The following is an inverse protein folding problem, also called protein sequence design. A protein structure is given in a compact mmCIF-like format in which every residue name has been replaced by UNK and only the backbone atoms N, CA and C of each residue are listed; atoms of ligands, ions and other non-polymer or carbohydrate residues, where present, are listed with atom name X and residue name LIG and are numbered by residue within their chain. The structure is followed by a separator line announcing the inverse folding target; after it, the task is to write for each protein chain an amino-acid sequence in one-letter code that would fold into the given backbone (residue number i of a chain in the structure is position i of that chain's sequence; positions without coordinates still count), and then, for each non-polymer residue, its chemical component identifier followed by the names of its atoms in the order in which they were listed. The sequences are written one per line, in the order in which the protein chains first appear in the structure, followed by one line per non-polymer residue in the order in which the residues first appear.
data_IF_610400793157
#
_entry.id   IF_610400793157
#
_cell.length_a   1.000
_cell.length_b   1.000
_cell.length_c   1.000
_cell.angle_alpha   90.00
_cell.angle_beta   90.00
_cell.angle_gamma   90.00
#
_symmetry.space_group_name_H-M   'P 1'
#
loop_
_entity.id
_entity.type
_entity.pdbx_description
1 polymer ?
#
# COMPACT_ATOMS: atom_id res chain seq x y z
N UNK A 1 10.83 -4.76 19.70
CA UNK A 1 10.40 -3.62 21.25
C UNK A 1 10.23 -4.67 22.09
N UNK A 2 11.30 -3.58 23.81
CA UNK A 2 10.48 -4.50 24.50
C UNK A 2 10.61 -3.19 25.87
N UNK A 3 9.41 -2.79 26.53
CA UNK A 3 9.28 -2.29 27.39
C UNK A 3 9.94 -2.89 28.60
N UNK A 4 10.48 -2.82 29.71
CA UNK A 4 11.35 -2.88 30.74
C UNK A 4 11.18 -2.49 31.90
N UNK A 5 10.67 -2.38 33.15
CA UNK A 5 10.35 -2.39 34.14
C UNK A 5 10.74 -0.85 34.61
N UNK A 6 11.90 -0.46 34.09
CA UNK A 6 12.74 0.86 34.32
C UNK A 6 13.17 1.73 32.97
N UNK A 7 13.45 0.84 32.39
CA UNK A 7 13.84 1.54 30.94
C UNK A 7 13.45 1.01 29.71
N UNK A 8 12.91 1.96 28.48
CA UNK A 8 12.47 1.58 27.20
C UNK A 8 13.27 1.73 26.72
N UNK A 9 14.04 0.41 25.44
CA UNK A 9 14.59 -0.03 24.38
C UNK A 9 13.75 0.65 23.39
N UNK A 10 14.80 1.73 22.91
CA UNK A 10 14.45 2.17 20.92
C UNK A 10 15.51 1.48 20.19
N UNK A 11 15.37 1.22 19.17
CA UNK A 11 16.26 0.79 18.11
C UNK A 11 16.38 2.25 16.74
N UNK A 12 17.55 3.20 16.93
CA UNK A 12 17.45 4.11 16.25
C UNK A 12 18.09 3.45 14.70
N UNK A 13 17.06 3.76 14.10
CA UNK A 13 17.48 3.03 12.18
C UNK A 13 18.73 3.66 11.33
N UNK A 14 19.13 5.31 11.65
CA UNK A 14 19.43 5.40 11.04
C UNK A 14 20.99 5.78 11.44
N UNK A 15 20.86 5.30 12.79
CA UNK A 15 22.38 5.09 13.69
C UNK A 15 22.87 3.69 14.02
N UNK A 16 21.79 2.60 13.32
CA UNK A 16 21.96 1.50 13.65
C UNK A 16 22.46 0.95 15.30
N UNK A 17 21.60 1.80 15.79
CA UNK A 17 22.20 1.65 17.69
C UNK A 17 20.99 1.92 18.64
N UNK A 18 21.04 0.70 19.83
CA UNK A 18 20.27 0.33 20.91
C UNK A 18 19.93 1.82 21.94
N UNK A 19 19.17 2.53 21.83
CA UNK A 19 18.75 3.31 22.32
C UNK A 19 17.91 2.95 24.18
N UNK A 20 18.55 3.29 24.99
CA UNK A 20 18.26 2.57 26.59
C UNK A 20 17.98 4.39 27.29
N UNK A 21 16.79 4.34 27.19
CA UNK A 21 15.78 5.51 27.86
C UNK A 21 15.13 5.33 29.12
N UNK A 22 15.30 5.83 30.16
CA UNK A 22 14.74 5.34 31.53
C UNK A 22 13.42 5.84 31.42
N UNK A 23 12.34 4.99 31.92
CA UNK A 23 11.14 5.55 31.86
C UNK A 23 10.58 6.67 33.11
N UNK A 24 11.16 6.66 34.02
CA UNK A 24 10.95 8.48 34.76
C UNK A 24 11.04 9.58 33.89
N UNK A 25 12.50 9.24 32.96
CA UNK A 25 12.74 10.66 31.78
C UNK A 25 11.51 10.36 30.58
N UNK A 26 10.91 9.32 30.72
CA UNK A 26 9.55 9.51 29.91
C UNK A 26 8.23 10.20 30.00
N UNK A 27 8.17 9.69 31.13
CA UNK A 27 7.01 10.13 31.76
C UNK A 27 6.80 11.99 32.09
N UNK A 28 8.25 12.56 32.34
CA UNK A 28 8.46 13.87 32.10
C UNK A 28 9.48 14.93 30.71
N UNK A 29 8.82 14.38 29.61
CA UNK A 29 9.25 14.50 28.20
C UNK A 29 7.50 14.80 28.00
N UNK A 30 7.27 15.74 26.71
CA UNK A 30 6.05 15.31 25.72
C UNK A 30 6.63 14.42 24.82
N UNK A 31 5.74 12.96 24.99
CA UNK A 31 6.08 12.17 24.10
C UNK A 31 5.29 12.16 23.14
N UNK A 32 5.53 13.33 21.88
CA UNK A 32 5.01 13.48 20.80
C UNK A 32 5.21 12.32 19.59
N UNK A 33 3.57 11.63 20.16
CA UNK A 33 3.21 10.07 18.86
C UNK A 33 2.94 10.27 17.44
N UNK A 34 4.33 10.58 17.16
CA UNK A 34 4.18 11.33 15.37
C UNK A 34 4.14 10.42 14.99
N UNK A 35 3.76 8.59 14.59
CA UNK A 35 3.30 7.95 13.93
C UNK A 35 2.14 7.12 14.62
N UNK A 36 1.26 6.53 13.90
CA UNK A 36 0.58 5.28 13.90
C UNK A 36 1.80 4.92 12.40
N UNK A 37 2.69 3.95 12.59
CA UNK A 37 3.72 3.65 11.77
C UNK A 37 3.25 3.01 10.72
N UNK A 38 2.66 3.48 9.36
CA UNK A 38 1.68 3.23 8.04
C UNK A 38 3.67 2.73 7.87
N UNK A 39 3.52 1.22 6.95
CA UNK A 39 4.37 1.06 6.58
C UNK A 39 5.15 1.68 5.41
N UNK A 40 4.75 2.52 5.19
CA UNK A 40 4.96 3.97 3.84
C UNK A 40 5.72 4.90 4.31
N UNK A 41 6.94 4.89 3.89
CA UNK A 41 7.89 6.34 4.18
C UNK A 41 7.62 7.19 2.74
N UNK A 42 7.28 8.47 2.93
CA UNK A 42 7.75 9.66 2.22
C UNK A 42 8.72 10.06 2.36
N UNK A 43 9.51 10.17 1.02
CA UNK A 43 11.38 10.79 0.44
C UNK A 43 11.09 11.79 -0.41
N UNK A 44 11.80 12.76 -0.39
CA UNK A 44 12.13 13.69 -1.17
C UNK A 44 13.26 13.89 -1.84
N UNK A 45 13.20 14.11 -3.31
CA UNK A 45 14.53 14.58 -4.22
C UNK A 45 14.45 15.32 -4.53
N UNK A 46 15.47 16.49 -4.44
CA UNK A 46 15.84 17.45 -5.42
C UNK A 46 16.75 17.47 -6.19
N UNK A 47 16.21 17.90 -7.56
CA UNK A 47 16.80 18.09 -9.28
C UNK A 47 16.66 19.15 -9.62
N UNK A 48 17.63 19.79 -10.24
CA UNK A 48 18.27 21.14 -11.16
C UNK A 48 18.28 20.32 -12.37
N UNK A 49 17.51 21.55 -13.02
CA UNK A 49 17.53 21.73 -14.15
C UNK A 49 17.87 22.69 -15.28
N UNK A 50 18.16 23.29 -16.18
CA UNK A 50 18.88 24.34 -16.62
C UNK A 50 17.68 25.50 -16.77
N UNK A 51 18.13 26.52 -16.61
CA UNK A 51 16.86 28.08 -16.67
C UNK A 51 16.28 27.66 -17.92
N UNK A 52 16.55 27.94 -18.87
CA UNK A 52 15.58 27.89 -20.12
C UNK A 52 14.68 26.26 -20.27
N UNK A 53 14.63 25.51 -19.79
CA UNK A 53 13.74 24.40 -19.75
C UNK A 53 12.84 24.79 -19.48
N UNK A 54 11.68 24.27 -20.53
CA UNK A 54 10.47 24.18 -20.63
C UNK A 54 9.73 23.08 -19.30
N UNK A 55 9.43 24.26 -18.38
CA UNK A 55 9.18 23.71 -16.68
C UNK A 55 7.90 22.75 -17.19
N UNK A 56 7.17 22.49 -18.23
CA UNK A 56 6.04 21.41 -18.14
C UNK A 56 6.76 19.94 -18.84
N UNK A 57 7.84 20.20 -19.91
CA UNK A 57 8.89 19.19 -20.48
C UNK A 57 9.36 18.28 -19.10
N UNK A 58 9.77 19.01 -18.08
CA UNK A 58 10.36 19.29 -17.45
C UNK A 58 9.73 18.18 -16.06
N UNK A 59 8.57 18.69 -15.60
CA UNK A 59 7.76 17.78 -14.98
C UNK A 59 7.28 16.75 -15.12
N UNK A 60 6.79 16.33 -16.53
CA UNK A 60 6.13 15.49 -17.02
C UNK A 60 7.66 14.53 -16.95
N UNK A 61 8.61 14.31 -17.45
CA UNK A 61 9.77 14.04 -16.93
C UNK A 61 10.17 12.91 -16.08
N UNK A 62 9.93 14.08 -14.88
CA UNK A 62 10.35 13.86 -13.61
C UNK A 62 8.87 12.87 -13.03
N UNK A 63 7.58 12.91 -13.54
CA UNK A 63 6.97 12.39 -13.23
C UNK A 63 6.54 10.86 -13.84
N UNK A 64 7.14 10.70 -14.92
CA UNK A 64 7.20 9.67 -15.21
C UNK A 64 8.28 8.69 -14.85
N UNK A 65 9.46 9.42 -14.62
CA UNK A 65 10.63 8.68 -13.60
C UNK A 65 9.94 8.05 -12.54
N UNK A 66 8.72 8.95 -11.41
CA UNK A 66 8.93 8.43 -10.34
C UNK A 66 7.95 7.39 -10.50
N UNK A 67 6.97 7.40 -11.53
CA UNK A 67 6.09 6.44 -11.71
C UNK A 67 6.27 5.36 -12.57
N UNK A 68 7.36 4.95 -13.10
CA UNK A 68 8.21 4.18 -13.97
C UNK A 68 8.72 3.28 -12.89
N UNK A 69 8.79 3.54 -11.59
CA UNK A 69 9.45 2.65 -10.28
C UNK A 69 8.32 1.61 -9.55
N UNK A 70 8.18 0.66 -9.78
CA UNK A 70 7.82 -0.25 -9.24
C UNK A 70 7.03 -0.50 -7.31
N UNK A 71 8.43 0.22 -6.84
CA UNK A 71 8.28 0.24 -5.26
C UNK A 71 7.92 1.52 -4.95
N UNK A 72 7.57 2.52 -5.41
CA UNK A 72 6.50 3.69 -5.01
C UNK A 72 5.39 3.68 -5.36
N UNK A 73 4.18 3.94 -4.30
CA UNK A 73 2.77 4.53 -4.43
C UNK A 73 2.60 5.30 -5.39
N UNK A 74 1.79 4.67 -6.11
CA UNK A 74 0.79 5.67 -6.86
C UNK A 74 0.03 4.71 -7.95
N UNK A 75 -0.69 5.42 -9.08
CA UNK A 75 -1.86 5.36 -10.03
C UNK A 75 -1.31 3.41 -10.43
N UNK A 76 -1.77 2.41 -10.44
CA UNK A 76 -1.05 1.54 -10.88
C UNK A 76 -1.39 1.69 -12.85
N UNK A 77 -2.56 1.85 -12.76
CA UNK A 77 -2.74 2.27 -14.27
C UNK A 77 -1.49 3.24 -15.11
N UNK A 78 -1.12 4.34 -14.62
CA UNK A 78 -0.23 5.04 -15.15
C UNK A 78 1.23 4.29 -14.58
N UNK A 79 1.87 3.48 -13.91
CA UNK A 79 2.77 2.74 -13.51
C UNK A 79 3.00 2.22 -14.74
N UNK A 80 2.45 1.20 -14.68
CA UNK A 80 2.00 0.16 -15.94
C UNK A 80 2.26 0.97 -17.31
N UNK A 81 2.03 2.11 -17.54
CA UNK A 81 2.35 2.38 -18.77
C UNK A 81 4.12 2.88 -19.29
N UNK A 82 4.73 3.34 -17.91
CA UNK A 82 6.18 3.68 -17.67
C UNK A 82 6.97 2.68 -17.10
N UNK A 83 6.56 1.25 -16.98
CA UNK A 83 7.43 0.85 -16.18
C UNK A 83 8.88 0.17 -17.14
N UNK A 84 7.72 -0.02 -18.40
CA UNK A 84 8.81 -0.70 -19.68
C UNK A 84 9.86 0.19 -19.96
N UNK A 85 9.74 1.48 -19.74
CA UNK A 85 10.91 2.82 -20.25
C UNK A 85 11.34 2.70 -19.07
N UNK A 86 11.84 2.16 -17.89
CA UNK A 86 12.77 2.11 -16.96
C UNK A 86 14.27 1.47 -17.08
N UNK A 87 15.05 2.03 -17.72
CA UNK A 87 16.37 1.61 -17.71
C UNK A 87 16.92 0.84 -16.69
N UNK A 88 17.14 1.59 -15.36
CA UNK A 88 17.58 1.08 -14.56
C UNK A 88 17.47 0.28 -13.48
N UNK A 89 16.20 -0.23 -13.94
CA UNK A 89 15.82 -1.75 -13.35
C UNK A 89 15.75 -2.63 -14.38
N UNK A 90 16.24 -3.00 -15.32
CA UNK A 90 16.82 -3.77 -16.63
C UNK A 90 17.93 -4.62 -15.23
N UNK A 91 18.15 -6.39 -15.64
CA UNK A 91 18.87 -6.94 -15.37
C UNK A 91 20.50 -7.13 -15.88
N UNK A 92 20.99 -7.01 -15.16
CA UNK A 92 22.39 -7.09 -15.70
C UNK A 92 22.09 -8.85 -16.19
N UNK A 93 23.33 -9.59 -17.34
CA UNK A 93 23.16 -9.93 -17.65
C UNK A 93 22.65 -11.65 -17.16
N UNK A 94 21.32 -12.55 -17.05
CA UNK A 94 21.61 -14.14 -16.67
C UNK A 94 20.72 -13.83 -15.33
N UNK A 95 20.35 -12.49 -14.83
CA UNK A 95 19.65 -12.53 -13.48
C UNK A 95 17.92 -12.02 -13.57
N UNK A 96 17.18 -11.96 -12.52
CA UNK A 96 15.92 -11.57 -12.39
C UNK A 96 15.41 -10.14 -12.81
N UNK A 97 14.62 -10.03 -13.99
CA UNK A 97 14.67 -8.38 -14.23
C UNK A 97 13.58 -7.47 -13.20
N UNK A 98 13.92 -6.66 -12.35
CA UNK A 98 13.33 -6.34 -11.66
C UNK A 98 11.86 -5.23 -11.71
N UNK A 99 12.43 -5.21 -13.43
CA UNK A 99 11.42 -4.69 -13.98
C UNK A 99 10.30 -5.27 -14.05
N UNK A 100 10.14 -6.87 -14.42
CA UNK A 100 9.39 -7.72 -14.79
C UNK A 100 8.49 -7.96 -13.95
N UNK A 101 9.46 -8.87 -12.49
CA UNK A 101 8.81 -8.92 -11.42
C UNK A 101 7.86 -7.66 -10.84
N UNK A 102 8.25 -6.37 -11.01
CA UNK A 102 7.78 -4.87 -10.61
C UNK A 102 6.68 -5.16 -11.23
N UNK A 103 6.48 -5.42 -12.53
CA UNK A 103 5.36 -5.32 -13.42
C UNK A 103 4.29 -6.50 -13.14
N UNK A 104 5.10 -7.88 -12.78
CA UNK A 104 4.20 -8.66 -12.53
C UNK A 104 3.19 -8.49 -11.36
N UNK A 105 4.06 -7.90 -10.30
CA UNK A 105 3.51 -7.88 -9.10
C UNK A 105 2.22 -6.57 -9.39
N UNK A 106 2.59 -5.46 -9.87
CA UNK A 106 1.24 -3.88 -10.24
C UNK A 106 0.32 -5.04 -10.98
N UNK A 107 0.24 -5.69 -12.20
CA UNK A 107 -0.98 -6.46 -12.38
C UNK A 107 -1.59 -7.17 -11.49
N UNK A 108 -0.89 -8.13 -10.71
CA UNK A 108 -1.29 -8.89 -9.46
C UNK A 108 -2.13 -7.88 -8.36
N UNK A 109 -1.56 -6.79 -8.18
CA UNK A 109 -2.11 -5.71 -7.22
C UNK A 109 -3.52 -5.26 -7.84
N UNK A 110 -3.35 -4.99 -9.02
CA UNK A 110 -4.66 -4.20 -9.99
C UNK A 110 -5.78 -5.23 -9.55
N UNK A 111 -5.41 -6.30 -9.73
CA UNK A 111 -6.64 -7.65 -9.62
C UNK A 111 -6.92 -7.47 -8.15
N UNK A 112 -6.42 -7.49 -7.17
CA UNK A 112 -6.64 -7.41 -5.69
C UNK A 112 -7.41 -6.32 -5.69
N UNK A 113 -6.98 -5.17 -6.10
CA UNK A 113 -7.78 -3.77 -5.82
C UNK A 113 -9.21 -3.83 -6.27
N UNK A 114 -9.53 -3.95 -7.98
CA UNK A 114 -10.60 -4.27 -8.40
C UNK A 114 -11.51 -5.31 -7.84
N UNK A 115 -11.52 -6.33 -6.62
CA UNK A 115 -11.97 -7.45 -6.26
C UNK A 115 -12.24 -6.99 -5.18
N UNK A 116 -11.70 -6.19 -4.24
CA UNK A 116 -11.53 -5.55 -3.33
C UNK A 116 -12.92 -4.17 -3.50
N UNK A 117 -12.70 -3.48 -4.64
CA UNK A 117 -13.95 -2.58 -4.75
C UNK A 117 -15.49 -3.50 -5.23
N UNK A 118 -15.43 -4.18 -5.66
CA UNK A 118 -16.44 -4.72 -6.12
C UNK A 118 -16.64 -5.26 -4.60
N UNK A 119 -16.15 -6.32 -3.84
CA UNK A 119 -16.28 -6.66 -2.41
C UNK A 119 -17.33 -5.61 -1.78
N UNK A 120 -16.36 -4.58 -1.45
CA UNK A 120 -16.42 -3.23 -0.42
C UNK A 120 -18.14 -2.67 -0.83
N UNK A 121 -18.37 -2.22 -2.59
CA UNK A 121 -19.79 -1.87 -3.67
C UNK A 121 -20.61 -2.89 -3.04
N UNK A 122 -20.74 -4.15 -3.16
CA UNK A 122 -21.76 -5.20 -2.41
C UNK A 122 -22.20 -5.36 -1.33
N UNK A 123 -20.67 -4.62 -0.56
CA UNK A 123 -21.40 -4.87 1.29
C UNK A 123 -21.74 -3.47 1.42
N UNK A 124 -21.75 -2.38 0.71
CA UNK A 124 -22.46 -0.69 0.73
C UNK A 124 -23.73 -0.96 0.50
N UNK A 125 -24.16 -1.68 -0.42
CA UNK A 125 -25.43 -1.88 -1.18
C UNK A 125 -26.59 -3.10 0.31
N UNK A 126 -25.57 -3.59 -0.05
CA UNK A 126 -26.23 -4.83 1.69
C UNK A 126 -26.55 -4.01 3.14
N UNK A 127 -25.59 -3.27 3.39
CA UNK A 127 -26.17 -2.32 4.36
C UNK A 127 -27.00 -0.95 3.89
N UNK A 128 -27.23 -0.61 2.65
CA UNK A 128 -28.14 0.36 2.24
C UNK A 128 -29.71 -0.28 2.32
N UNK A 129 -29.56 -2.07 1.97
CA UNK A 129 -30.93 -2.53 1.65
C UNK A 129 -31.12 -3.17 3.11
N UNK A 130 -30.01 -3.20 3.84
CA UNK A 130 -30.61 -3.53 5.69
C UNK A 130 -31.58 -2.33 6.17
N UNK A 131 -30.65 -0.93 6.23
CA UNK A 131 -31.24 0.09 6.73
C UNK A 131 -32.57 0.06 6.13
N UNK A 132 -33.10 0.14 4.71
CA UNK A 132 -34.35 0.40 4.03
C UNK A 132 -35.62 -0.50 5.00
N UNK A 133 -34.56 -1.92 5.35
CA UNK A 133 -35.64 -2.95 5.63
C UNK A 133 -36.10 -3.04 7.50
N UNK A 134 -34.80 -2.95 7.86
CA UNK A 134 -35.26 -2.74 9.55
C UNK A 134 -36.01 -1.65 10.09
N UNK A 135 -36.73 -0.51 9.11
CA UNK A 135 -37.35 0.25 10.03
C UNK A 135 -38.81 -0.12 10.42
N UNK A 136 -38.75 -1.52 10.53
CA UNK A 136 -40.22 -2.15 10.80
C UNK A 136 -39.74 -3.57 11.63
N UNK A 137 -38.17 -3.97 11.75
CA UNK A 137 -37.50 -5.28 12.17
C UNK A 137 -37.60 -5.96 10.80
N UNK A 138 -36.78 -7.15 10.88
CA UNK A 138 -36.50 -8.05 9.74
C UNK A 138 -37.46 -9.20 9.75
N UNK A 139 -37.98 -9.65 8.72
CA UNK A 139 -38.70 -11.07 8.59
C UNK A 139 -37.86 -12.25 8.37
N UNK A 140 -38.72 -13.40 8.23
CA UNK A 140 -37.48 -14.75 7.75
C UNK A 140 -37.20 -14.27 6.59
N UNK A 141 -38.01 -14.32 5.53
CA UNK A 141 -37.68 -13.61 4.47
C UNK A 141 -36.92 -12.73 3.98
N UNK A 142 -36.77 -11.96 4.39
CA UNK A 142 -35.77 -10.93 4.49
C UNK A 142 -34.29 -11.19 4.99
N UNK A 143 -34.27 -11.73 5.78
CA UNK A 143 -33.18 -12.79 6.67
C UNK A 143 -32.62 -13.50 5.65
N UNK A 144 -33.53 -14.60 4.79
CA UNK A 144 -33.23 -15.31 3.82
C UNK A 144 -32.74 -14.33 2.42
N UNK A 145 -33.37 -13.25 2.17
CA UNK A 145 -32.99 -12.33 1.21
C UNK A 145 -31.12 -12.05 1.30
N UNK A 146 -31.50 -11.55 2.49
CA UNK A 146 -29.69 -10.78 2.94
C UNK A 146 -28.72 -12.21 3.24
N UNK A 147 -29.38 -13.49 3.27
CA UNK A 147 -28.06 -14.54 4.00
C UNK A 147 -28.03 -14.35 2.49
N UNK A 148 -28.74 -14.94 1.07
CA UNK A 148 -28.16 -15.39 -0.24
C UNK A 148 -27.76 -13.97 -0.77
N UNK A 149 -27.81 -12.99 -0.43
CA UNK A 149 -26.71 -11.39 -1.22
C UNK A 149 -25.41 -11.62 -0.18
N UNK A 150 -25.49 -11.95 1.07
CA UNK A 150 -24.04 -11.95 1.51
C UNK A 150 -23.43 -13.12 1.18
N UNK A 151 -24.09 -14.43 1.12
CA UNK A 151 -23.18 -15.80 0.44
C UNK A 151 -22.59 -15.21 -0.78
N UNK A 152 -23.23 -14.59 -1.71
CA UNK A 152 -22.43 -14.19 -3.13
C UNK A 152 -21.53 -13.51 -2.96
N UNK A 153 -21.54 -12.65 -1.94
CA UNK A 153 -20.02 -12.03 -1.70
C UNK A 153 -19.23 -12.83 -0.37
N UNK A 154 -19.49 -14.02 0.29
CA UNK A 154 -18.57 -14.92 0.68
C UNK A 154 -17.66 -15.59 -0.28
N UNK A 155 -18.45 -15.73 -1.64
CA UNK A 155 -17.99 -16.29 -2.94
C UNK A 155 -17.00 -15.78 -3.58
N UNK A 156 -17.24 -14.33 -4.28
CA UNK A 156 -15.84 -13.15 -4.41
C UNK A 156 -14.93 -13.19 -3.74
N UNK A 157 -14.69 -13.53 -1.45
CA UNK A 157 -13.84 -13.24 -0.95
C UNK A 157 -12.84 -14.88 -1.20
N UNK A 158 -13.66 -15.95 -1.35
CA UNK A 158 -13.29 -17.53 -1.83
C UNK A 158 -13.42 -18.44 -0.68
N UNK A 159 -14.52 -18.70 0.36
CA UNK A 159 -14.56 -19.15 1.74
C UNK A 159 -15.49 -20.21 1.22
N UNK A 160 -16.29 -20.07 0.04
CA UNK A 160 -17.19 -21.18 -0.30
C UNK A 160 -16.88 -22.00 -1.52
N UNK A 161 -16.06 -21.27 -2.60
CA UNK A 161 -15.32 -21.61 -3.32
C UNK A 161 -14.69 -22.38 -4.23
N UNK A 162 -15.12 -23.63 -4.03
CA UNK A 162 -14.14 -25.13 -4.65
C UNK A 162 -13.90 -24.40 -6.20
N UNK A 163 -12.36 -24.36 -6.42
CA UNK A 163 -11.90 -23.47 -7.78
C UNK A 163 -12.15 -22.77 -8.33
N UNK A 164 -12.48 -21.59 -8.04
CA UNK A 164 -12.73 -20.06 -8.35
C UNK A 164 -11.08 -19.75 -8.40
N UNK A 165 -10.53 -19.20 -9.23
CA UNK A 165 -8.97 -18.48 -9.07
C UNK A 165 -9.31 -17.18 -9.02
N UNK A 166 -10.19 -16.70 -8.96
CA UNK A 166 -10.46 -15.48 -8.95
C UNK A 166 -11.12 -14.70 -7.64
N UNK A 167 -11.10 -15.61 -6.92
CA UNK A 167 -11.17 -15.15 -5.47
C UNK A 167 -10.41 -13.85 -4.94
N UNK A 168 -10.75 -13.39 -3.91
CA UNK A 168 -9.69 -12.14 -3.14
C UNK A 168 -8.82 -13.11 -2.32
N UNK A 169 -9.15 -13.76 -1.78
CA UNK A 169 -7.39 -14.84 -1.33
C UNK A 169 -6.96 -15.23 -2.31
N UNK A 170 -7.55 -16.35 -3.29
CA UNK A 170 -6.15 -16.76 -4.06
C UNK A 170 -5.44 -15.18 -4.83
N UNK A 171 -6.36 -13.80 -5.46
CA UNK A 171 -5.73 -12.99 -5.67
C UNK A 171 -4.89 -12.23 -5.10
N UNK A 172 -4.61 -12.40 -3.28
CA UNK A 172 -3.93 -11.77 -2.55
C UNK A 172 -2.68 -12.66 -1.88
N UNK A 173 -3.16 -13.87 -2.70
CA UNK A 173 -1.76 -15.01 -2.82
C UNK A 173 -0.93 -14.63 -3.38
N UNK A 174 -1.34 -14.70 -5.15
CA UNK A 174 -0.84 -14.85 -6.06
C UNK A 174 -0.20 -13.21 -6.26
N UNK A 175 -0.52 -12.11 -5.37
CA UNK A 175 -0.20 -11.12 -5.45
C UNK A 175 1.54 -10.66 -4.22
N UNK A 176 1.12 -11.34 -3.28
CA UNK A 176 1.83 -11.56 -2.30
C UNK A 176 3.29 -12.38 -2.74
N UNK A 177 2.80 -13.59 -3.50
CA UNK A 177 4.10 -14.35 -4.10
C UNK A 177 4.77 -13.40 -5.34
N UNK A 178 4.47 -12.72 -5.86
CA UNK A 178 5.05 -12.00 -6.90
C UNK A 178 5.65 -11.14 -6.20
N UNK A 179 5.83 -10.42 -4.72
CA UNK A 179 6.69 -9.93 -4.16
C UNK A 179 7.81 -11.13 -3.96
N UNK A 180 7.62 -12.22 -3.92
CA UNK A 180 8.47 -13.13 -3.25
C UNK A 180 9.61 -13.43 -4.26
N UNK A 181 9.26 -12.95 -5.79
CA UNK A 181 10.40 -13.14 -6.60
C UNK A 181 10.92 -11.71 -6.89
N UNK A 182 10.93 -10.84 -5.92
CA UNK A 182 11.84 -9.34 -6.10
C UNK A 182 13.05 -9.58 -5.79
N UNK A 183 13.64 -9.43 -6.98
CA UNK A 183 15.45 -9.84 -6.54
C UNK A 183 15.90 -8.78 -5.34
N UNK A 184 15.56 -8.08 -4.62
CA UNK A 184 15.59 -6.99 -3.85
C UNK A 184 15.54 -7.38 -2.66
N UNK A 185 14.45 -8.57 -2.39
CA UNK A 185 13.74 -8.99 -1.07
C UNK A 185 14.73 -9.48 -1.15
N UNK A 186 14.96 -9.71 0.74
CA UNK A 186 16.13 -10.29 1.69
C UNK A 186 15.20 -11.59 1.45
N UNK A 187 15.88 -12.53 2.19
CA UNK A 187 15.51 -14.11 2.50
C UNK A 187 14.49 -14.13 3.92
N UNK A 188 15.12 -13.03 4.64
CA UNK A 188 14.89 -12.79 6.16
C UNK A 188 13.14 -12.27 6.25
N UNK A 189 13.15 -11.36 4.97
CA UNK A 189 11.60 -10.88 4.75
C UNK A 189 10.96 -11.59 4.24
N UNK A 190 11.01 -12.75 3.27
CA UNK A 190 9.94 -13.85 2.93
C UNK A 190 9.33 -14.41 4.02
N UNK A 191 9.40 -14.47 4.94
CA UNK A 191 9.08 -15.21 5.89
C UNK A 191 7.71 -13.96 6.52
N UNK A 192 8.24 -13.08 6.73
CA UNK A 192 7.50 -12.03 7.24
C UNK A 192 6.45 -11.45 6.67
N UNK A 193 6.70 -11.29 5.60
CA UNK A 193 5.72 -11.00 4.29
C UNK A 193 4.52 -11.73 3.75
N UNK A 194 4.77 -13.44 3.87
CA UNK A 194 3.84 -14.25 3.91
C UNK A 194 3.13 -14.35 5.23
N UNK A 195 3.90 -14.11 6.58
CA UNK A 195 3.09 -14.94 7.81
C UNK A 195 2.04 -13.60 7.96
N UNK A 196 2.29 -12.00 7.43
CA UNK A 196 1.80 -10.94 7.47
C UNK A 196 -0.06 -10.90 6.78
N UNK A 197 -0.01 -11.42 5.56
CA UNK A 197 -0.63 -11.30 4.60
C UNK A 197 -1.76 -12.81 5.01
N UNK A 198 -1.18 -13.65 5.15
CA UNK A 198 -2.15 -14.77 5.74
C UNK A 198 -2.60 -14.76 7.16
N UNK A 199 -1.83 -14.38 8.17
CA UNK A 199 -2.37 -13.82 9.21
C UNK A 199 -3.96 -12.76 9.02
N UNK A 200 -3.64 -11.64 7.81
CA UNK A 200 -4.52 -10.76 7.93
C UNK A 200 -6.18 -11.71 6.96
N UNK A 201 -5.96 -12.26 6.11
CA UNK A 201 -6.84 -13.59 5.62
C UNK A 201 -7.42 -14.14 6.55
N UNK A 202 -6.44 -14.78 7.36
CA UNK A 202 -7.64 -15.77 8.52
C UNK A 202 -8.14 -14.74 9.40
N UNK A 203 -7.63 -13.55 9.60
CA UNK A 203 -8.61 -12.45 10.60
C UNK A 203 -9.77 -12.33 9.61
N UNK A 204 -9.99 -11.68 8.41
CA UNK A 204 -10.62 -11.49 7.21
C UNK A 204 -11.88 -12.86 7.42
N UNK A 205 -11.33 -14.08 7.14
CA UNK A 205 -12.30 -15.68 7.31
C UNK A 205 -13.23 -15.25 8.48
N UNK A 206 -12.37 -15.03 9.75
CA UNK A 206 -12.83 -15.18 11.24
C UNK A 206 -14.01 -13.99 11.25
N UNK A 207 -13.44 -12.29 10.05
CA UNK A 207 -14.35 -11.61 10.85
C UNK A 207 -16.14 -11.91 9.70
N UNK A 208 -15.96 -12.29 8.58
CA UNK A 208 -16.77 -12.81 7.64
C UNK A 208 -17.55 -13.85 7.98
N UNK A 209 -17.19 -15.08 8.97
CA UNK A 209 -17.57 -15.88 9.41
C UNK A 209 -18.19 -15.59 10.90
N UNK A 210 -17.64 -14.66 11.90
CA UNK A 210 -18.80 -13.81 12.63
C UNK A 210 -19.68 -13.06 11.94
N UNK A 211 -19.82 -12.49 10.77
CA UNK A 211 -21.00 -11.61 10.10
C UNK A 211 -21.57 -12.63 10.02
N UNK A 212 -21.49 -13.60 9.41
CA UNK A 212 -22.70 -14.54 8.69
C UNK A 212 -23.27 -15.20 9.51
N UNK A 213 -22.80 -15.79 10.79
CA UNK A 213 -23.26 -16.05 11.97
C UNK A 213 -24.56 -14.91 12.78
N UNK A 214 -24.10 -13.50 12.66
CA UNK A 214 -24.86 -12.28 13.51
C UNK A 214 -26.09 -12.22 12.26
N UNK A 215 -25.70 -12.70 10.57
CA UNK A 215 -26.79 -12.32 10.00
C UNK A 215 -27.76 -13.73 9.85
N UNK A 216 -27.50 -14.32 10.37
CA UNK A 216 -28.51 -16.05 10.54
C UNK A 216 -29.58 -15.71 12.26
N UNK A 217 -28.49 -14.99 12.96
CA UNK A 217 -29.24 -14.76 14.45
C UNK A 217 -29.34 -13.16 14.69
N UNK A 218 -30.53 -12.37 14.19
CA UNK A 218 -29.97 -11.08 14.59
C UNK A 218 -30.51 -10.50 15.58
N UNK A 219 -31.27 -11.22 16.45
CA UNK A 219 -32.12 -11.08 17.55
C UNK A 219 -31.11 -11.24 18.90
N UNK A 220 -30.41 -11.93 18.40
CA UNK A 220 -29.00 -12.28 19.24
C UNK A 220 -28.23 -11.45 20.28
N UNK A 221 -28.07 -10.40 19.41
CA UNK A 221 -27.02 -9.12 19.41
C UNK A 221 -27.78 -8.05 19.64
N UNK A 222 -27.18 -7.13 20.47
CA UNK A 222 -27.65 -5.60 21.01
C UNK A 222 -27.37 -4.78 20.08
N UNK A 223 -25.85 -4.82 19.20
CA UNK A 223 -25.22 -4.15 18.02
C UNK A 223 -26.22 -4.49 16.48
N UNK A 224 -27.11 -3.46 16.22
CA UNK A 224 -27.59 -3.17 14.50
C UNK A 224 -26.27 -4.16 13.78
N UNK A 225 -27.27 -4.90 12.71
CA UNK A 225 -26.48 -5.58 11.79
C UNK A 225 -26.05 -4.67 11.00
N UNK A 226 -26.06 -2.89 10.26
CA UNK A 226 -25.48 -2.46 9.64
C UNK A 226 -24.49 -2.17 10.10
N UNK A 227 -24.24 -1.65 11.19
CA UNK A 227 -23.11 -1.46 12.06
C UNK A 227 -22.43 -2.18 12.08
N UNK A 228 -22.21 -3.72 12.17
CA UNK A 228 -21.46 -4.61 11.98
C UNK A 228 -20.98 -5.00 10.55
N UNK A 229 -21.65 -4.13 9.38
CA UNK A 229 -21.15 -4.60 7.91
C UNK A 229 -19.98 -2.98 8.07
N UNK A 230 -20.53 -1.90 8.54
CA UNK A 230 -19.95 -0.69 8.21
C UNK A 230 -18.58 -0.74 9.00
N UNK A 231 -18.26 -1.49 10.07
CA UNK A 231 -17.15 -1.53 10.76
C UNK A 231 -16.69 -3.22 10.07
N UNK A 232 -17.15 -3.82 9.32
CA UNK A 232 -16.43 -4.42 8.76
C UNK A 232 -15.81 -3.99 7.28
N UNK A 233 -16.67 -3.03 6.72
CA UNK A 233 -16.04 -2.28 5.10
C UNK A 233 -14.61 -1.42 5.85
N UNK A 234 -15.12 -0.17 6.90
CA UNK A 234 -14.13 0.01 7.55
C UNK A 234 -12.45 -0.38 7.82
N UNK A 235 -12.81 -1.57 8.32
CA UNK A 235 -11.85 -2.61 8.74
C UNK A 235 -11.12 -3.00 7.30
N UNK A 236 -12.11 -3.19 6.01
CA UNK A 236 -10.86 -3.91 4.98
C UNK A 236 -10.41 -2.31 4.43
N UNK A 237 -10.90 -1.52 3.99
CA UNK A 237 -10.59 0.05 4.03
C UNK A 237 -8.79 0.25 4.75
N UNK A 238 -8.55 0.20 6.00
CA UNK A 238 -8.12 0.73 6.48
C UNK A 238 -6.92 -0.31 7.51
N UNK A 239 -7.15 -1.15 7.83
CA UNK A 239 -6.24 -2.27 8.38
C UNK A 239 -6.25 -3.31 7.36
N UNK A 240 -6.51 -3.82 6.47
CA UNK A 240 -6.39 -5.09 5.65
C UNK A 240 -6.17 -4.41 4.33
N UNK A 241 -6.29 -3.94 3.38
CA UNK A 241 -5.31 -3.53 2.01
C UNK A 241 -6.55 -2.25 1.68
N UNK A 242 -6.18 -1.03 1.39
CA UNK A 242 -6.68 -0.03 1.11
C UNK A 242 -6.65 -0.60 -0.85
N UNK A 243 -7.59 -0.26 -0.89
CA UNK A 243 -7.72 -0.52 -2.53
C UNK A 243 -7.95 0.77 -3.76
N UNK A 244 -7.32 1.65 -2.65
CA UNK A 244 -7.07 2.88 -3.59
C UNK A 244 -6.34 3.96 -2.72
N UNK A 245 -5.26 4.36 -3.16
CA UNK A 245 -4.11 5.04 -2.54
C UNK A 245 -3.65 6.58 -2.72
N UNK A 246 -5.14 7.51 -3.08
CA UNK A 246 -5.22 8.57 -3.89
C UNK A 246 -3.96 9.58 -2.72
N UNK A 247 -4.18 9.78 -1.51
CA UNK A 247 -3.70 10.55 -0.94
C UNK A 247 -2.02 10.03 -0.62
N UNK A 248 -1.17 9.24 -1.61
CA UNK A 248 0.24 8.74 -1.62
C UNK A 248 0.51 8.77 -3.45
N UNK A 249 -0.02 9.53 -3.76
CA UNK A 249 0.47 10.19 -5.07
C UNK A 249 1.74 11.19 -5.28
N UNK A 250 2.86 10.69 -6.23
CA UNK A 250 3.61 11.54 -6.58
C UNK A 250 3.37 12.83 -6.53
N UNK A 251 4.02 13.84 -5.91
CA UNK A 251 4.20 15.57 -6.14
C UNK A 251 5.00 16.14 -6.77
N UNK A 252 5.31 16.68 -7.72
CA UNK A 252 6.44 17.13 -8.13
C UNK A 252 5.91 19.05 -8.48
N UNK A 253 7.18 19.72 -7.53
CA UNK A 253 6.97 20.97 -7.30
C UNK A 253 7.89 21.65 -7.97
N UNK A 254 8.07 22.80 -8.28
CA UNK A 254 9.17 23.57 -8.29
C UNK A 254 9.32 24.50 -7.56
N UNK A 255 10.28 24.29 -7.37
CA UNK A 255 11.19 25.43 -6.14
C UNK A 255 10.93 27.07 -6.31
N UNK A 256 12.38 27.45 -5.86
CA UNK A 256 12.71 28.84 -6.00
C UNK A 256 13.75 28.91 -7.20
N UNK A 257 13.59 29.87 -8.12
CA UNK A 257 14.17 30.18 -9.11
C UNK A 257 15.67 30.61 -8.54
N UNK A 258 17.16 29.94 -8.79
CA UNK A 258 18.08 30.44 -8.50
C UNK A 258 19.00 30.73 -9.79
N UNK A 259 19.80 31.94 -9.79
CA UNK A 259 20.22 32.51 -10.90
C UNK A 259 20.45 31.73 -12.05
N UNK A 260 20.92 30.51 -11.91
CA UNK A 260 21.78 29.68 -12.83
C UNK A 260 20.93 28.46 -13.23
N UNK A 261 19.51 27.66 -12.43
CA UNK A 261 18.76 26.58 -12.57
C UNK A 261 17.35 26.67 -11.72
N UNK A 262 16.41 25.73 -12.37
CA UNK A 262 15.15 25.58 -11.90
C UNK A 262 15.09 24.34 -10.62
N UNK A 263 15.03 24.63 -9.61
CA UNK A 263 14.87 23.17 -8.37
C UNK A 263 13.42 23.07 -8.67
N UNK A 264 13.25 21.42 -8.83
CA UNK A 264 12.44 20.85 -8.35
C UNK A 264 12.63 19.99 -7.39
N UNK A 265 11.37 19.99 -6.54
CA UNK A 265 11.18 18.96 -5.39
C UNK A 265 10.30 18.33 -5.77
N UNK A 266 10.66 16.77 -5.66
CA UNK A 266 9.94 16.05 -6.02
C UNK A 266 9.51 14.96 -4.66
N UNK A 267 8.25 14.95 -4.51
CA UNK A 267 7.67 13.64 -3.09
C UNK A 267 7.19 12.54 -3.15
N UNK A 268 7.46 11.26 -3.06
CA UNK A 268 6.92 9.96 -3.26
C UNK A 268 6.89 8.87 -2.17
N UNK A 269 6.08 8.68 -2.48
CA UNK A 269 6.17 7.32 -1.23
C UNK A 269 6.36 6.37 -1.44
N UNK A 270 6.88 5.41 -0.58
CA UNK A 270 7.80 4.24 -1.00
C UNK A 270 6.78 3.37 -0.05
N UNK A 271 6.96 1.86 -0.66
CA UNK A 271 5.93 0.53 -0.33
C UNK A 271 7.24 -0.12 0.75
N UNK A 272 6.36 -0.66 1.81
CA UNK A 272 6.73 -1.42 2.89
C UNK A 272 8.83 -1.20 3.52
N UNK A 273 8.80 -0.08 4.15
CA UNK A 273 9.82 0.08 4.54
C UNK A 273 11.04 -0.19 5.49
N UNK A 274 9.84 -1.74 6.20
CA UNK A 274 10.48 -2.55 6.95
C UNK A 274 11.45 -3.76 6.00
N UNK A 275 11.36 -4.20 5.09
CA UNK A 275 11.99 -4.78 4.08
C UNK A 275 13.23 -4.50 3.88
N UNK A 276 14.02 -4.97 3.84
CA UNK A 276 16.04 -4.96 3.27
C UNK A 276 16.34 -4.39 4.28
N UNK A 277 15.99 -4.43 5.77
CA UNK A 277 16.51 -4.41 6.98
C UNK A 277 16.39 -2.91 6.92
N UNK A 278 15.10 -2.39 6.00
CA UNK A 278 15.24 -0.64 6.62
C UNK A 278 15.73 -0.05 5.97
N UNK A 279 16.72 -0.45 4.33
CA UNK A 279 17.68 -0.03 3.39
C UNK A 279 16.61 0.39 2.17
N UNK A 280 15.52 -0.22 1.83
CA UNK A 280 14.35 -0.12 0.94
C UNK A 280 13.93 1.22 0.39
N UNK A 281 13.78 1.96 1.56
CA UNK A 281 13.56 3.59 1.83
C UNK A 281 14.70 4.50 0.77
N UNK A 282 16.51 3.68 0.79
CA UNK A 282 17.67 4.30 0.11
C UNK A 282 17.47 3.98 -1.09
N UNK A 283 17.94 2.70 -0.91
CA UNK A 283 17.64 2.16 -2.47
C UNK A 283 16.52 2.54 -3.75
N UNK A 284 15.28 2.44 -2.87
CA UNK A 284 14.59 2.92 -4.12
C UNK A 284 14.58 4.45 -4.22
N UNK A 285 14.92 5.41 -3.87
CA UNK A 285 15.44 6.90 -3.70
C UNK A 285 16.79 6.88 -4.60
N UNK A 286 17.64 5.99 -4.14
CA UNK A 286 18.87 6.27 -5.30
C UNK A 286 18.43 5.66 -6.84
N UNK A 287 17.76 4.90 -6.95
CA UNK A 287 16.89 3.94 -8.02
C UNK A 287 16.10 5.06 -8.57
N UNK A 288 15.53 5.75 -7.94
CA UNK A 288 14.43 6.92 -8.87
C UNK A 288 14.99 7.93 -9.33
N UNK A 289 16.36 8.63 -8.20
CA UNK A 289 16.96 9.80 -8.49
C UNK A 289 17.91 9.58 -9.62
N UNK A 290 18.74 8.43 -9.95
CA UNK A 290 19.20 7.90 -11.31
C UNK A 290 18.62 7.86 -12.74
N UNK A 291 17.19 7.48 -12.45
CA UNK A 291 16.42 7.60 -13.73
C UNK A 291 15.93 9.28 -13.90
N UNK A 292 15.72 9.66 -13.49
CA UNK A 292 15.15 10.83 -13.21
C UNK A 292 16.28 11.80 -13.82
N UNK A 293 17.99 11.79 -12.79
CA UNK A 293 19.18 12.31 -14.31
C UNK A 293 19.38 11.58 -15.80
N UNK A 294 18.69 10.54 -15.58
CA UNK A 294 19.17 9.89 -17.00
C UNK A 294 18.43 10.06 -17.96
N UNK A 295 16.97 10.68 -17.70
CA UNK A 295 16.01 10.99 -18.73
C UNK A 295 16.01 12.55 -19.21
N UNK A 296 16.51 13.15 -17.72
CA UNK A 296 17.00 14.93 -18.00
C UNK A 296 18.01 15.14 -18.66
N UNK A 297 19.41 14.63 -18.42
CA UNK A 297 20.40 14.34 -19.40
C UNK A 297 20.02 14.07 -21.06
N UNK A 298 19.04 12.67 -21.37
CA UNK A 298 19.02 12.39 -22.66
C UNK A 298 17.88 13.73 -23.20
N UNK A 299 17.08 14.32 -22.61
CA UNK A 299 16.43 15.42 -22.97
C UNK A 299 17.38 16.91 -23.17
N UNK A 300 19.23 16.62 -22.50
CA UNK A 300 19.44 18.00 -22.25
C UNK A 300 19.39 18.67 -21.55
N UNK A 301 18.30 18.46 -20.80
CA UNK A 301 17.98 19.62 -19.58
C UNK A 301 18.61 20.02 -17.96
N UNK A 302 19.22 18.65 -17.94
CA UNK A 302 19.76 18.48 -16.42
C UNK A 302 20.81 19.07 -16.73
N UNK A 303 21.06 20.12 -15.27
CA UNK A 303 22.18 21.07 -14.85
C UNK A 303 22.73 20.02 -13.70
N UNK A 304 24.18 20.21 -13.91
CA UNK A 304 24.90 19.20 -12.96
C UNK A 304 25.48 20.50 -12.02
N UNK A 305 25.72 19.65 -10.90
CA UNK A 305 26.41 20.46 -9.66
C UNK A 305 27.49 20.44 -9.82
N UNK A 306 28.03 22.34 -9.89
CA UNK A 306 29.25 21.92 -9.92
C UNK A 306 30.11 22.15 -8.42
#
# INVERSE_FOLDING_TARGET
KNIGLRVSKLYLVDSDCEVYIPNASLVNKDIINLTRPTTHFATTIEVNVKRDTDLVQATEILRQSVLSHPDILGNITEKLKYIDDNQSLKPAENSISKQETGKLRLLAEQKVNEKLQKIEHNFEFLTKTIKMVETGGLSDEQIKAIQRYYQEITEYIGLDADNNPETLIILIREWYEAWLKDPNLHLEDRPILMDEWETKLTLLETKISKLSQKIASPTAYETRLDDNIINLVQWLRIEFKASTDFCREPTIRLGNFDSDSNKFTIKFYIDNIKLENCQRGNRVANEVRREMVRRLMEAKIYQREG
#
